data_IF_602285213195
#
_entry.id   IF_602285213195
#
_cell.length_a   1.000
_cell.length_b   1.000
_cell.length_c   1.000
_cell.angle_alpha   90.00
_cell.angle_beta   90.00
_cell.angle_gamma   90.00
#
_symmetry.space_group_name_H-M   'P 1'
#
loop_
_entity.id
_entity.type
_entity.pdbx_description
1 polymer ?
#
# COMPACT_ATOMS: atom_id res chain seq x y z
N UNK A 1 -10.28 1.41 0.92
CA UNK A 1 -10.63 -0.22 1.53
C UNK A 1 -10.48 0.26 3.20
N UNK A 2 -11.16 -0.22 3.98
CA UNK A 2 -11.43 -0.38 5.12
C UNK A 2 -10.18 -1.27 6.41
N UNK A 3 -10.01 -1.01 7.13
CA UNK A 3 -9.01 -1.57 8.23
C UNK A 3 -9.41 -3.31 8.52
N UNK A 4 -10.47 -3.10 8.89
CA UNK A 4 -11.08 -4.79 9.17
C UNK A 4 -10.45 -5.47 7.83
N UNK A 5 -11.25 -5.03 6.38
CA UNK A 5 -10.72 -5.97 4.87
C UNK A 5 -9.24 -6.10 5.43
N UNK A 6 -8.61 -4.89 5.53
CA UNK A 6 -6.96 -5.33 5.47
C UNK A 6 -6.62 -6.28 6.28
N UNK A 7 -6.93 -6.40 7.26
CA UNK A 7 -7.07 -7.57 8.57
C UNK A 7 -7.55 -8.72 7.92
N UNK A 8 -8.44 -8.82 7.90
CA UNK A 8 -8.86 -10.40 7.12
C UNK A 8 -8.28 -10.66 5.71
N UNK A 9 -7.70 -9.61 4.97
CA UNK A 9 -6.95 -9.88 3.65
C UNK A 9 -5.67 -10.66 4.29
N UNK A 10 -4.94 -10.00 5.50
CA UNK A 10 -3.36 -10.09 5.65
C UNK A 10 -3.44 -11.48 6.67
N UNK A 11 -4.57 -11.97 7.25
CA UNK A 11 -5.06 -13.32 7.87
C UNK A 11 -4.98 -14.52 6.71
N UNK A 12 -6.04 -14.05 5.90
CA UNK A 12 -6.34 -14.72 4.68
C UNK A 12 -4.68 -15.24 3.75
N UNK A 13 -3.50 -14.48 4.13
CA UNK A 13 -2.42 -14.91 3.74
C UNK A 13 -1.55 -15.77 4.57
N UNK A 14 -1.88 -15.79 5.48
CA UNK A 14 -1.28 -16.57 6.88
C UNK A 14 -0.56 -15.28 7.67
N UNK A 15 -0.23 -13.85 7.30
CA UNK A 15 0.32 -13.19 8.54
C UNK A 15 -1.32 -12.05 8.87
N UNK A 16 -0.13 -11.24 9.67
CA UNK A 16 -0.81 -10.40 10.44
C UNK A 16 -0.33 -9.36 10.42
N UNK A 17 -1.09 -7.55 11.03
CA UNK A 17 -0.08 -6.24 10.74
C UNK A 17 1.36 -6.31 11.69
N UNK A 18 1.30 -7.57 12.76
CA UNK A 18 2.62 -7.40 13.32
C UNK A 18 3.75 -8.45 12.37
N UNK A 19 3.52 -9.66 12.17
CA UNK A 19 3.91 -10.56 11.21
C UNK A 19 4.50 -9.73 10.21
N UNK A 20 3.55 -8.87 9.02
CA UNK A 20 3.84 -8.58 7.59
C UNK A 20 4.81 -7.52 8.64
N UNK A 21 4.96 -6.45 9.13
CA UNK A 21 5.84 -5.60 10.13
C UNK A 21 7.16 -5.96 10.06
N UNK A 22 6.97 -7.04 11.11
CA UNK A 22 8.54 -7.43 11.34
C UNK A 22 8.86 -8.22 9.87
N UNK A 23 8.47 -8.91 9.02
CA UNK A 23 9.00 -9.56 7.41
C UNK A 23 9.15 -8.28 6.99
N UNK A 24 8.70 -7.31 6.64
CA UNK A 24 9.41 -5.78 5.79
C UNK A 24 9.96 -5.11 6.33
N UNK A 25 10.84 -5.06 8.16
CA UNK A 25 11.45 -4.35 8.48
C UNK A 25 11.14 -3.25 9.12
N UNK A 26 9.59 -3.02 9.50
CA UNK A 26 8.55 -1.84 9.55
C UNK A 26 8.19 -2.21 11.21
N UNK A 27 8.29 -1.19 12.00
CA UNK A 27 8.03 -1.04 13.50
C UNK A 27 5.88 -2.06 13.24
N UNK A 28 5.50 -2.86 14.08
CA UNK A 28 4.27 -2.93 13.64
C UNK A 28 3.24 -1.96 14.08
N UNK A 29 3.75 -0.94 15.66
CA UNK A 29 3.07 0.08 15.48
C UNK A 29 2.93 1.32 14.83
N UNK A 30 3.73 1.68 13.92
CA UNK A 30 3.82 2.32 12.64
C UNK A 30 3.02 1.80 11.89
N UNK A 31 3.10 0.41 11.43
CA UNK A 31 2.21 -0.34 10.37
C UNK A 31 0.58 -0.04 11.15
N UNK A 32 -0.02 -0.20 12.25
CA UNK A 32 -0.99 -0.19 12.81
C UNK A 32 -1.55 1.48 12.61
N UNK A 33 -0.46 2.00 13.41
CA UNK A 33 -0.97 3.85 13.41
C UNK A 33 -1.28 3.90 11.50
N UNK A 34 -0.70 3.91 10.37
CA UNK A 34 -0.64 3.88 9.10
C UNK A 34 -2.12 3.67 8.53
N UNK A 35 -2.38 1.95 9.00
CA UNK A 35 -3.23 1.45 8.48
C UNK A 35 -4.64 1.94 9.09
N UNK A 36 -4.60 2.25 10.27
CA UNK A 36 -5.61 2.95 10.74
C UNK A 36 -5.68 4.52 10.62
N UNK A 37 -4.98 5.60 10.23
CA UNK A 37 -5.35 6.65 9.54
C UNK A 37 -5.94 6.88 8.26
N UNK A 38 -5.39 5.52 7.14
CA UNK A 38 -5.72 5.84 5.80
C UNK A 38 -6.23 5.17 5.78
N UNK A 39 -6.74 3.73 6.21
CA UNK A 39 -7.84 2.87 5.79
C UNK A 39 -8.97 3.46 5.99
N UNK A 40 -9.88 3.28 4.60
CA UNK A 40 -11.06 4.47 4.36
C UNK A 40 -11.09 5.80 3.67
N UNK A 41 -9.71 6.05 3.87
CA UNK A 41 -9.35 7.51 2.83
C UNK A 41 -9.38 6.81 0.95
N UNK A 42 -9.78 8.22 0.49
CA UNK A 42 -9.67 8.11 -1.44
C UNK A 42 -8.20 8.58 -1.59
N UNK A 43 -7.29 9.33 -0.25
CA UNK A 43 -6.17 10.02 -0.93
C UNK A 43 -5.28 9.59 -0.62
N UNK A 44 -3.90 9.59 -1.23
CA UNK A 44 -2.84 9.06 -1.58
C UNK A 44 -1.56 9.53 -0.17
N UNK A 45 -1.35 9.20 0.63
CA UNK A 45 -0.45 9.72 1.85
C UNK A 45 0.27 10.61 1.68
N UNK A 46 0.93 12.14 2.14
CA UNK A 46 2.10 12.62 1.78
C UNK A 46 3.91 11.92 2.02
N UNK A 47 3.37 11.00 3.01
CA UNK A 47 4.40 10.25 3.71
C UNK A 47 5.19 9.51 3.33
N UNK A 48 6.16 9.28 2.62
CA UNK A 48 7.45 8.34 2.20
C UNK A 48 7.01 6.88 2.93
N UNK A 49 7.12 6.97 3.63
CA UNK A 49 7.16 5.85 4.67
C UNK A 49 5.33 5.17 4.60
N UNK A 50 4.35 5.74 5.30
CA UNK A 50 3.22 5.88 4.76
C UNK A 50 2.88 4.83 3.89
N UNK A 51 3.02 5.92 2.55
CA UNK A 51 2.58 5.41 1.08
C UNK A 51 3.65 3.81 0.94
N UNK A 52 5.24 3.72 1.30
CA UNK A 52 5.76 2.35 1.45
C UNK A 52 4.81 1.41 2.11
N UNK A 53 4.41 1.79 3.60
CA UNK A 53 3.85 0.72 3.85
C UNK A 53 2.73 0.00 3.57
N UNK A 54 2.02 1.43 2.90
CA UNK A 54 0.35 0.62 2.38
C UNK A 54 0.77 0.44 0.67
N UNK A 55 1.38 0.33 0.21
CA UNK A 55 1.90 0.19 -1.49
C UNK A 55 2.09 -1.44 -1.15
N UNK A 56 3.38 -1.72 -0.15
CA UNK A 56 3.67 -3.30 0.13
C UNK A 56 2.55 -4.08 1.24
N UNK A 57 1.60 -3.18 1.55
CA UNK A 57 0.61 -4.25 1.89
C UNK A 57 -0.29 -4.38 1.17
N UNK A 58 -0.95 -3.52 0.08
CA UNK A 58 -1.50 -3.68 -1.23
C UNK A 58 -1.00 -4.93 -1.92
N UNK A 59 0.49 -4.91 -2.22
CA UNK A 59 1.22 -6.03 -3.02
C UNK A 59 1.14 -7.04 -2.16
N UNK A 60 0.82 -7.49 -1.19
CA UNK A 60 1.15 -8.39 -0.84
C UNK A 60 -0.26 -9.01 -0.59
N UNK A 61 -1.92 -7.95 -0.77
CA UNK A 61 -2.99 -9.12 -0.30
C UNK A 61 -3.70 -8.76 -2.32
N UNK A 62 -2.67 -8.45 -3.04
CA UNK A 62 -2.92 -8.25 -4.30
C UNK A 62 -4.49 -7.48 -4.42
N UNK A 63 -4.45 -6.84 -3.59
CA UNK A 63 -5.10 -5.46 -3.85
C UNK A 63 -5.14 -4.21 -3.80
N UNK A 64 -5.55 -2.93 -4.25
CA UNK A 64 -5.47 -1.54 -3.58
C UNK A 64 -6.00 -1.06 -2.52
N UNK A 65 -5.56 -1.02 -1.44
CA UNK A 65 -5.27 -0.26 0.18
C UNK A 65 -5.92 0.51 -0.09
N UNK A 66 -5.92 1.96 -1.04
CA UNK A 66 -5.55 3.05 -1.44
C UNK A 66 -5.76 3.21 -3.10
N UNK A 67 -6.95 4.25 -3.57
CA UNK A 67 -6.71 3.89 -5.19
C UNK A 67 -5.59 4.79 -5.78
N UNK A 68 -4.66 4.28 -6.38
CA UNK A 68 -3.79 4.90 -6.95
C UNK A 68 -2.34 4.36 -6.23
N UNK A 69 -2.45 3.59 -4.89
CA UNK A 69 -1.61 3.17 -4.20
C UNK A 69 0.10 2.70 -5.03
N UNK A 70 -1.03 1.64 -6.05
CA UNK A 70 -0.34 1.09 -6.70
C UNK A 70 0.22 1.33 -8.35
N UNK A 71 -0.28 2.66 -8.67
CA UNK A 71 0.30 3.15 -9.49
C UNK A 71 1.45 3.45 -9.79
N UNK A 72 2.21 2.77 -10.89
CA UNK A 72 3.96 2.95 -10.47
C UNK A 72 3.89 4.80 -11.60
N UNK A 73 5.35 5.37 -10.95
CA UNK A 73 5.09 6.23 -11.23
C UNK A 73 5.79 5.92 -13.29
N UNK A 74 5.58 5.32 -13.13
CA UNK A 74 6.04 4.71 -15.13
C UNK A 74 4.94 5.33 -15.86
N UNK A 75 4.39 6.65 -15.94
CA UNK A 75 3.86 7.04 -17.77
C UNK A 75 4.45 8.80 -17.92
N UNK A 76 5.80 8.94 -16.91
CA UNK A 76 6.83 9.69 -17.81
C UNK A 76 7.87 9.28 -18.22
N UNK A 77 7.83 8.53 -19.14
CA UNK A 77 8.82 8.08 -20.52
C UNK A 77 8.84 7.49 -21.28
N UNK A 78 8.48 8.70 -22.07
CA UNK A 78 8.52 8.26 -23.81
C UNK A 78 8.55 7.25 -24.42
N UNK A 79 7.77 7.12 -25.65
CA UNK A 79 8.23 6.96 -27.42
C UNK A 79 6.73 7.24 -28.38
N UNK A 80 7.07 7.62 -29.51
CA UNK A 80 8.08 8.78 -30.20
C UNK A 80 6.81 9.68 -31.21
N UNK A 81 7.71 10.58 -31.48
CA UNK A 81 6.63 11.57 -32.28
C UNK A 81 6.46 10.42 -33.75
N UNK A 82 5.54 10.93 -33.93
CA UNK A 82 4.85 11.01 -35.44
C UNK A 82 5.97 12.25 -36.27
N UNK A 83 6.53 11.42 -37.27
CA UNK A 83 7.06 12.92 -37.91
C UNK A 83 6.23 12.72 -39.28
N UNK A 84 5.39 13.95 -39.67
CA UNK A 84 4.54 13.74 -40.92
C UNK A 84 5.57 14.83 -42.06
#
# INVERSE_FOLDING_TARGET
MEKRQIQARLIEQGSNFRQFAISHGYEPRTVTQVVQRWAGHDSLPRGRLSFRILRDISKLIGKEVLPGILAEPAELSVAPQVVN
#
